data_IF_542683552081
#
_entry.id   IF_542683552081
#
_cell.length_a   1.000
_cell.length_b   1.000
_cell.length_c   1.000
_cell.angle_alpha   90.00
_cell.angle_beta   90.00
_cell.angle_gamma   90.00
#
_symmetry.space_group_name_H-M   'P 1'
#
loop_
_entity.id
_entity.type
_entity.pdbx_description
1 polymer ?
#
# COMPACT_ATOMS: atom_id res chain seq x y z
N UNK A 1 -12.93 -4.59 10.47
CA UNK A 1 -14.19 -4.65 9.87
C UNK A 1 -14.49 -2.93 10.39
N UNK A 2 -14.38 -2.81 11.69
CA UNK A 2 -14.42 -1.24 12.43
C UNK A 2 -14.05 -0.35 11.55
N UNK A 3 -12.58 -0.64 10.78
CA UNK A 3 -12.31 0.48 9.85
C UNK A 3 -12.81 0.60 8.50
N UNK A 4 -13.65 -0.28 7.66
CA UNK A 4 -13.96 -0.33 6.85
C UNK A 4 -15.61 0.11 7.01
N UNK A 5 -16.37 -0.54 7.96
CA UNK A 5 -17.63 0.25 8.08
C UNK A 5 -17.54 1.82 8.92
N UNK A 6 -16.50 2.44 9.51
CA UNK A 6 -16.37 3.95 9.36
C UNK A 6 -16.15 4.68 8.22
N UNK A 7 -15.16 4.33 7.48
CA UNK A 7 -15.02 4.78 5.94
C UNK A 7 -16.32 5.08 5.08
N UNK A 8 -17.18 3.27 4.71
CA UNK A 8 -18.51 3.71 4.31
C UNK A 8 -19.13 4.52 4.64
N UNK A 9 -19.12 5.14 5.99
CA UNK A 9 -19.81 5.78 6.13
C UNK A 9 -19.35 7.48 5.92
N UNK A 10 -18.35 7.69 6.28
CA UNK A 10 -17.18 9.28 6.10
C UNK A 10 -16.99 9.07 4.89
N UNK A 11 -17.00 8.61 3.78
CA UNK A 11 -16.78 8.83 2.36
C UNK A 11 -18.04 8.40 1.20
N UNK A 12 -19.33 8.28 2.13
CA UNK A 12 -20.45 8.07 1.10
C UNK A 12 -20.90 6.90 0.22
N UNK A 13 -19.65 6.30 -0.18
CA UNK A 13 -19.34 5.31 -1.56
C UNK A 13 -20.10 3.84 -0.74
N UNK A 14 -20.91 3.02 -1.93
CA UNK A 14 -21.35 2.25 -1.03
C UNK A 14 -21.13 0.93 -1.95
N UNK A 15 -19.59 0.80 -2.76
CA UNK A 15 -18.69 -0.14 -3.34
C UNK A 15 -17.75 -0.18 -2.80
N UNK A 16 -17.59 -1.35 -1.82
CA UNK A 16 -15.97 -1.98 -1.46
C UNK A 16 -14.86 -1.45 -2.34
N UNK A 17 -14.97 -1.73 -3.44
CA UNK A 17 -14.62 -1.59 -4.53
C UNK A 17 -13.27 -0.19 -4.88
N UNK A 18 -13.99 0.56 -5.26
CA UNK A 18 -13.88 1.79 -5.52
C UNK A 18 -13.23 2.40 -4.01
N UNK A 19 -14.12 2.41 -2.99
CA UNK A 19 -13.48 2.40 -1.97
C UNK A 19 -11.99 2.56 -1.77
N UNK A 20 -11.48 1.34 -1.72
CA UNK A 20 -10.22 0.20 -1.84
C UNK A 20 -9.53 1.14 -3.03
N UNK A 21 -9.88 1.65 -4.11
CA UNK A 21 -9.14 1.92 -5.60
C UNK A 21 -8.99 3.15 -5.05
N UNK A 22 -9.87 4.20 -4.18
CA UNK A 22 -9.21 5.99 -3.98
C UNK A 22 -8.29 5.70 -2.68
N UNK A 23 -8.35 4.62 -2.14
CA UNK A 23 -7.63 4.34 -0.76
C UNK A 23 -6.27 4.28 -1.43
N UNK A 24 -5.93 3.23 -2.20
CA UNK A 24 -4.55 2.89 -2.99
C UNK A 24 -4.12 3.64 -3.81
N UNK A 25 -4.89 4.59 -4.47
CA UNK A 25 -4.19 6.13 -5.17
C UNK A 25 -3.88 7.30 -4.36
N UNK A 26 -4.59 6.79 -3.20
CA UNK A 26 -4.42 8.21 -2.05
C UNK A 26 -2.80 8.11 -1.47
N UNK A 27 -2.72 6.52 -0.83
CA UNK A 27 -1.79 5.68 -0.70
C UNK A 27 -0.37 5.96 -1.51
N UNK A 28 -0.11 5.44 -2.68
CA UNK A 28 0.38 5.58 -3.74
C UNK A 28 1.04 7.40 -4.23
N UNK A 29 -0.05 8.58 -4.16
CA UNK A 29 -0.05 9.73 -4.56
C UNK A 29 0.88 10.38 -3.27
N UNK A 30 0.53 10.21 -1.77
CA UNK A 30 0.78 10.59 -0.46
C UNK A 30 2.15 9.98 -0.57
N UNK A 31 2.93 8.80 -0.93
CA UNK A 31 4.53 8.17 -1.05
C UNK A 31 4.88 8.80 -2.03
N UNK A 32 4.88 9.09 -3.09
CA UNK A 32 5.52 9.56 -4.35
C UNK A 32 5.52 11.27 -3.85
N UNK A 33 4.53 12.46 -3.50
CA UNK A 33 4.73 13.88 -3.58
C UNK A 33 5.00 14.14 -1.95
N UNK A 34 4.75 13.54 -0.94
CA UNK A 34 5.11 13.96 0.54
C UNK A 34 6.30 13.15 0.66
N UNK A 35 7.27 12.30 0.00
CA UNK A 35 8.39 11.48 0.50
C UNK A 35 9.56 12.48 1.17
N UNK A 36 9.03 13.83 1.91
CA UNK A 36 10.00 14.48 2.88
C UNK A 36 9.09 14.46 3.88
N UNK A 37 7.72 14.60 3.71
CA UNK A 37 7.24 14.88 5.43
C UNK A 37 6.77 13.22 5.99
N UNK A 38 7.86 13.07 6.53
CA UNK A 38 8.02 11.84 8.00
C UNK A 38 6.73 11.82 8.00
N UNK A 39 5.88 12.57 8.79
CA UNK A 39 4.32 11.92 9.58
C UNK A 39 3.46 12.05 8.50
N UNK A 40 3.60 12.16 7.45
CA UNK A 40 2.77 11.95 6.50
C UNK A 40 2.77 10.23 5.42
N UNK A 41 4.43 10.24 5.90
CA UNK A 41 4.58 8.84 5.36
C UNK A 41 4.73 8.00 5.98
N UNK A 42 4.64 7.70 7.50
CA UNK A 42 4.07 7.05 8.50
C UNK A 42 3.37 6.70 8.94
N UNK A 43 2.58 7.33 8.92
CA UNK A 43 1.02 7.36 8.93
C UNK A 43 0.46 6.42 7.47
N UNK A 44 0.66 6.75 6.26
CA UNK A 44 0.39 6.12 5.04
C UNK A 44 0.78 4.84 5.45
N UNK A 45 2.06 4.47 5.54
CA UNK A 45 2.54 3.13 5.45
C UNK A 45 2.25 2.64 6.82
N UNK A 46 1.31 3.01 7.55
CA UNK A 46 0.97 2.37 8.90
C UNK A 46 -0.39 1.96 8.20
N UNK A 47 -1.43 2.52 7.62
CA UNK A 47 -2.43 2.23 6.92
C UNK A 47 -2.41 1.33 6.06
N UNK A 48 -1.35 1.31 5.04
CA UNK A 48 -0.99 0.50 4.02
C UNK A 48 -0.90 -1.07 4.65
N UNK A 49 -0.32 -1.12 5.82
CA UNK A 49 0.26 -2.06 6.99
C UNK A 49 -1.00 -2.97 7.52
N UNK A 50 -1.90 -1.77 7.66
CA UNK A 50 -3.17 -2.66 8.48
C UNK A 50 -4.27 -3.01 7.24
N UNK A 51 -4.40 -2.68 6.09
CA UNK A 51 -4.50 -3.20 4.80
C UNK A 51 -4.32 -4.27 4.19
N UNK A 52 -2.86 -4.56 4.92
CA UNK A 52 -1.88 -5.90 4.15
C UNK A 52 -1.78 -6.85 5.11
N UNK A 53 -3.14 -7.03 6.10
CA UNK A 53 -3.06 -8.01 7.43
C UNK A 53 -4.39 -9.28 6.58
N UNK A 54 -5.07 -8.00 6.12
CA UNK A 54 -6.16 -9.36 5.88
C UNK A 54 -6.11 -9.98 4.41
N UNK A 55 -5.89 -11.83 4.30
CA UNK A 55 -5.85 -11.77 3.19
C UNK A 55 -7.19 -11.93 2.22
N UNK A 56 -8.07 -12.04 2.74
CA UNK A 56 -9.16 -11.50 1.58
C UNK A 56 -9.32 -9.97 0.88
N UNK A 57 -9.09 -9.44 1.54
CA UNK A 57 -8.42 -7.68 1.90
C UNK A 57 -6.93 -7.49 0.35
N UNK A 58 -6.20 -8.55 0.40
CA UNK A 58 -5.22 -8.62 -0.14
C UNK A 58 -5.49 -8.48 -1.64
N UNK A 59 -6.28 -9.89 -1.86
CA UNK A 59 -7.05 -10.59 -2.78
C UNK A 59 -7.60 -9.79 -3.96
N UNK A 60 -8.41 -8.53 -3.35
CA UNK A 60 -8.81 -7.31 -4.13
C UNK A 60 -7.92 -6.54 -4.52
N UNK A 61 -6.97 -6.02 -3.31
CA UNK A 61 -5.80 -5.31 -3.52
C UNK A 61 -5.37 -5.07 -5.13
N UNK A 62 -4.70 -6.32 -5.35
CA UNK A 62 -3.82 -6.60 -6.30
C UNK A 62 -4.14 -7.01 -7.40
N UNK A 63 -5.25 -6.47 -7.64
CA UNK A 63 -6.39 -6.09 -8.88
C UNK A 63 -6.27 -4.39 -8.87
N UNK A 64 -5.87 -3.86 -8.00
CA UNK A 64 -5.87 -2.53 -8.50
C UNK A 64 -4.48 -1.86 -8.98
N UNK A 65 -4.54 -1.25 -10.03
CA UNK A 65 -3.54 -0.62 -10.96
C UNK A 65 -2.91 0.35 -10.15
N UNK A 66 -2.77 0.74 -9.06
CA UNK A 66 -2.25 1.54 -8.10
C UNK A 66 -1.48 0.59 -7.52
N UNK A 67 -1.86 -0.44 -6.34
CA UNK A 67 -1.02 -1.67 -6.09
C UNK A 67 -0.04 -2.07 -7.12
N UNK A 68 -0.70 -2.72 -8.34
CA UNK A 68 0.38 -2.87 -9.50
C UNK A 68 1.56 -2.56 -10.08
N UNK A 69 1.31 -1.15 -9.89
CA UNK A 69 2.60 0.12 -10.36
C UNK A 69 3.17 0.37 -8.91
N UNK A 70 2.81 0.38 -7.67
CA UNK A 70 3.34 -0.06 -6.41
C UNK A 70 4.52 -1.58 -6.60
N UNK A 71 4.04 -2.50 -6.90
CA UNK A 71 4.83 -4.10 -7.09
C UNK A 71 5.85 -3.67 -8.13
N UNK A 72 5.57 -3.09 -9.38
CA UNK A 72 6.39 -2.30 -10.79
C UNK A 72 7.48 -1.64 -10.45
N UNK A 73 7.05 -0.49 -9.24
CA UNK A 73 7.95 0.84 -9.68
C UNK A 73 8.25 1.23 -7.70
N UNK A 74 8.85 0.00 -6.96
CA UNK A 74 8.97 0.29 -5.86
C UNK A 74 10.47 0.94 -5.21
N UNK A 75 11.41 2.11 -5.73
CA UNK A 75 12.53 2.37 -5.86
C UNK A 75 12.59 3.50 -5.42
N UNK A 76 13.18 3.92 -5.14
CA UNK A 76 13.50 5.48 -4.85
C UNK A 76 13.57 6.74 -5.68
N UNK A 77 13.18 6.22 -7.03
CA UNK A 77 12.74 7.51 -8.62
C UNK A 77 11.49 7.42 -8.09
N UNK A 78 10.53 6.67 -7.89
CA UNK A 78 9.00 6.38 -7.76
C UNK A 78 8.70 7.06 -6.01
N UNK A 79 9.35 6.62 -4.91
CA UNK A 79 9.03 6.89 -3.91
C UNK A 79 10.60 7.62 -3.19
N UNK A 80 10.40 8.87 -2.69
CA UNK A 80 11.36 9.65 -2.61
C UNK A 80 12.11 9.06 -1.27
N UNK A 81 11.05 8.61 -0.02
CA UNK A 81 11.26 8.18 1.19
C UNK A 81 12.40 6.70 1.12
N UNK A 82 12.21 6.12 -0.13
CA UNK A 82 13.38 4.67 -0.24
C UNK A 82 14.39 5.19 -0.45
N UNK A 83 14.93 6.65 -0.66
CA UNK A 83 15.97 7.32 -1.30
C UNK A 83 17.07 6.81 0.28
N UNK A 84 18.31 7.37 -0.33
CA UNK A 84 19.48 7.58 1.28
C UNK A 84 19.77 9.23 0.81
N UNK A 85 18.64 9.51 1.88
CA UNK A 85 19.49 10.94 2.19
C UNK A 85 20.67 11.54 2.52
N UNK A 86 21.19 12.25 2.74
CA UNK A 86 22.36 12.46 3.48
C UNK A 86 22.38 12.88 5.02
N UNK A 87 21.09 13.21 5.28
CA UNK A 87 20.64 12.36 6.90
C UNK A 87 20.05 11.50 7.21
N UNK A 88 20.76 10.45 7.68
CA UNK A 88 20.39 8.95 7.82
C UNK A 88 19.45 9.32 9.74
N UNK A 89 17.99 9.46 9.08
CA UNK A 89 17.13 9.03 10.33
C UNK A 89 16.81 7.85 10.48
N UNK A 90 16.29 7.37 11.79
CA UNK A 90 15.91 6.03 12.53
C UNK A 90 14.52 6.11 12.07
N UNK A 91 13.57 7.07 11.57
CA UNK A 91 12.20 7.17 10.88
C UNK A 91 12.48 6.21 9.26
N UNK A 92 13.43 6.52 8.87
CA UNK A 92 13.36 6.69 7.38
C UNK A 92 13.90 5.02 6.95
N UNK A 93 14.52 4.22 8.18
CA UNK A 93 15.03 3.14 7.97
C UNK A 93 13.22 2.36 8.93
N UNK A 94 12.70 2.45 9.00
CA UNK A 94 11.47 2.27 9.70
C UNK A 94 10.22 2.37 8.80
N UNK A 95 10.09 3.32 8.03
CA UNK A 95 9.37 3.69 7.00
C UNK A 95 9.80 2.52 5.61
N UNK A 96 10.66 2.16 5.65
CA UNK A 96 11.47 1.59 4.11
C UNK A 96 11.51 0.04 4.74
N UNK A 97 11.48 -0.38 6.13
CA UNK A 97 10.77 -2.09 6.76
C UNK A 97 9.28 -2.22 6.54
N UNK A 98 8.81 -1.23 6.75
CA UNK A 98 7.17 -1.22 7.15
C UNK A 98 6.73 -1.42 5.46
N UNK A 99 7.47 -0.55 4.76
CA UNK A 99 7.06 -0.67 3.12
C UNK A 99 7.19 -1.79 2.56
N UNK A 100 8.31 -2.21 2.57
CA UNK A 100 8.64 -3.82 1.91
C UNK A 100 7.98 -4.96 2.69
N UNK A 101 7.75 -4.92 3.96
CA UNK A 101 6.59 -5.84 4.63
C UNK A 101 5.54 -5.81 3.92
N UNK A 102 4.49 -4.29 3.59
CA UNK A 102 3.43 -4.68 3.43
C UNK A 102 3.45 -5.09 1.80
N UNK A 103 4.56 -4.48 1.21
CA UNK A 103 4.67 -4.88 -0.09
C UNK A 103 4.77 -6.45 -0.69
N UNK A 104 6.06 -6.91 0.07
CA UNK A 104 6.25 -8.51 0.51
C UNK A 104 4.68 -9.20 0.56
N UNK A 105 3.67 -9.10 1.08
CA UNK A 105 2.71 -9.52 1.16
C UNK A 105 1.57 -9.59 0.09
N UNK A 106 1.59 -8.40 -0.66
CA UNK A 106 0.80 -8.01 -1.62
C UNK A 106 1.29 -8.84 -2.95
N UNK A 107 2.77 -9.34 -2.61
CA UNK A 107 3.49 -9.89 -4.09
C UNK A 107 3.38 -11.00 -3.95
N UNK A 108 3.50 -12.06 -2.54
CA UNK A 108 3.20 -13.33 -2.19
C UNK A 108 1.94 -13.39 -2.58
N UNK A 109 0.94 -12.83 -2.38
CA UNK A 109 -0.66 -13.00 -2.82
C UNK A 109 -0.76 -13.58 -4.37
N UNK A 110 -0.19 -12.12 -5.25
CA UNK A 110 0.15 -12.04 -6.32
C UNK A 110 0.48 -12.80 -7.44
N UNK A 111 1.61 -13.47 -6.55
CA UNK A 111 2.80 -14.72 -7.14
C UNK A 111 0.96 -16.08 -7.11
N UNK A 112 0.87 -16.04 -5.49
CA UNK A 112 -0.18 -17.09 -5.08
C UNK A 112 -1.38 -17.54 -6.67
N UNK A 113 -1.58 -16.16 -6.87
CA UNK A 113 -2.34 -16.73 -7.83
C UNK A 113 -2.29 -16.83 -8.97
N UNK A 114 -1.02 -16.72 -9.80
CA UNK A 114 0.03 -17.10 -10.68
C UNK A 114 0.33 -18.95 -10.63
N UNK A 115 0.54 -18.98 -9.38
CA UNK A 115 0.51 -20.60 -9.02
C UNK A 115 -0.81 -21.52 -8.70
N UNK A 116 -1.90 -20.78 -8.62
CA UNK A 116 -2.81 -21.62 -8.65
C UNK A 116 -3.16 -21.44 -10.09
N UNK A 117 -2.69 -22.84 -10.81
CA UNK A 117 -3.44 -23.15 -12.64
C UNK A 117 -4.79 -22.81 -12.46
N UNK A 118 -5.03 -22.22 -13.34
CA UNK A 118 -7.08 -22.01 -13.70
C UNK A 118 -7.29 -23.39 -13.82
N UNK A 119 -8.11 -23.72 -12.35
CA UNK A 119 -9.60 -24.91 -12.59
C UNK A 119 -9.94 -24.85 -13.49
N UNK A 120 -10.30 -24.80 -15.05
CA UNK A 120 -11.34 -25.02 -15.54
C UNK A 120 -11.42 -26.04 -15.91
#
# INVERSE_FOLDING_TARGET
>A
MQVYARMSEVLGITDDNHVLETFMTKIVTNLKYWGRCEPVISRTLQFLNDLSVGYILLKKLVKIDAVKFMLKNHTSEHFPFLGIGDTYSLSDFRCRTTFYTALTRLLMVDLGKLMTPNRR
#
